data_IF_024305552882
#
_entry.id   IF_024305552882
#
_cell.length_a   1.000
_cell.length_b   1.000
_cell.length_c   1.000
_cell.angle_alpha   90.00
_cell.angle_beta   90.00
_cell.angle_gamma   90.00
#
_symmetry.space_group_name_H-M   'P 1'
#
loop_
_entity.id
_entity.type
_entity.pdbx_description
1 polymer ?
#
# COMPACT_ATOMS: atom_id res chain seq x y z
N UNK A 1 -27.02 7.27 -7.56
CA UNK A 1 -25.52 7.10 -7.50
C UNK A 1 -25.29 6.33 -6.90
N UNK A 2 -24.22 4.93 -7.25
CA UNK A 2 -23.63 3.97 -6.93
C UNK A 2 -22.69 4.45 -5.95
N UNK A 3 -23.13 4.24 -4.54
CA UNK A 3 -21.74 4.31 -3.39
C UNK A 3 -20.99 3.58 -4.03
N UNK A 4 -19.43 4.23 -4.29
CA UNK A 4 -18.30 3.40 -4.46
C UNK A 4 -17.61 3.32 -2.48
N UNK A 5 -17.80 2.09 -2.32
CA UNK A 5 -17.35 1.71 -1.56
C UNK A 5 -15.53 1.61 -0.98
N UNK A 6 -15.33 1.76 0.49
CA UNK A 6 -13.78 2.53 0.27
C UNK A 6 -13.42 0.62 0.68
N UNK A 7 -12.21 0.58 0.36
CA UNK A 7 -11.60 -0.89 0.59
C UNK A 7 -10.85 -0.97 2.36
N UNK A 8 -11.05 0.20 2.69
CA UNK A 8 -10.06 0.45 3.82
C UNK A 8 -11.03 1.12 5.03
N UNK A 9 -11.33 1.00 5.75
CA UNK A 9 -11.88 2.23 6.67
C UNK A 9 -11.23 2.54 8.30
N UNK A 10 -10.08 1.88 8.22
CA UNK A 10 -9.07 2.45 9.31
C UNK A 10 -8.41 3.77 9.10
N UNK A 11 -8.51 4.64 10.00
CA UNK A 11 -8.29 5.51 10.29
C UNK A 11 -6.13 6.17 10.04
N UNK A 12 -5.71 6.84 9.19
CA UNK A 12 -4.25 7.42 9.54
C UNK A 12 -3.50 7.00 10.95
N UNK A 13 -4.37 8.19 11.73
CA UNK A 13 -3.67 8.21 13.03
C UNK A 13 -3.59 6.69 13.84
N UNK A 14 -4.94 5.34 13.60
CA UNK A 14 -5.07 4.40 14.04
C UNK A 14 -3.27 3.64 13.96
N UNK A 15 -2.90 3.77 12.63
CA UNK A 15 -1.65 2.74 12.40
C UNK A 15 -0.33 2.92 12.85
N UNK A 16 0.06 1.97 13.44
CA UNK A 16 1.37 1.90 14.66
C UNK A 16 2.49 0.96 13.23
N UNK A 17 1.89 0.78 12.66
CA UNK A 17 3.34 0.05 12.14
C UNK A 17 2.89 -0.31 10.42
N UNK A 18 3.53 -0.08 9.79
CA UNK A 18 3.59 -0.25 7.85
C UNK A 18 4.56 -1.33 7.32
N UNK A 19 4.54 -2.14 6.78
CA UNK A 19 5.25 -3.19 6.03
C UNK A 19 5.18 -2.84 4.81
N UNK A 20 6.31 -2.89 4.35
CA UNK A 20 5.90 -2.15 2.14
C UNK A 20 6.97 -3.63 1.40
N UNK A 21 6.41 -4.48 0.84
CA UNK A 21 7.16 -5.45 0.38
C UNK A 21 7.20 -4.62 -1.17
N UNK A 22 7.84 -4.69 -2.27
CA UNK A 22 7.73 -4.14 -3.64
C UNK A 22 9.43 -4.13 -4.23
N UNK A 23 9.48 -3.91 -5.36
CA UNK A 23 10.93 -3.78 -5.83
C UNK A 23 12.02 -3.08 -5.72
N UNK A 24 11.42 -2.28 -4.48
CA UNK A 24 12.84 -1.76 -3.59
C UNK A 24 13.37 -2.49 -2.31
N UNK A 25 12.93 -3.45 -2.00
CA UNK A 25 12.95 -4.53 -1.38
C UNK A 25 11.60 -4.67 -0.08
N UNK A 26 12.01 -5.20 1.11
CA UNK A 26 11.35 -5.29 1.96
C UNK A 26 11.67 -3.70 3.28
N UNK A 27 10.68 -2.59 3.39
CA UNK A 27 10.52 -1.99 3.78
C UNK A 27 9.39 -1.92 5.41
N UNK A 28 9.79 -1.49 6.28
CA UNK A 28 9.44 -1.62 7.68
C UNK A 28 9.22 -0.10 8.21
N UNK A 29 8.42 0.45 8.52
CA UNK A 29 7.88 1.61 8.89
C UNK A 29 7.31 1.43 10.67
N UNK A 30 7.66 1.80 11.49
CA UNK A 30 7.21 1.86 12.47
C UNK A 30 6.62 3.57 13.05
N UNK A 31 5.77 3.77 13.59
CA UNK A 31 5.26 5.36 14.10
C UNK A 31 5.67 5.47 15.21
N UNK A 32 6.21 6.93 15.57
CA UNK A 32 7.05 6.79 17.01
C UNK A 32 6.37 7.76 17.69
N UNK A 33 5.62 8.49 16.32
CA UNK A 33 4.57 9.80 17.75
C UNK A 33 3.83 10.07 16.51
N UNK A 34 2.78 11.27 16.40
CA UNK A 34 1.59 11.53 15.45
C UNK A 34 2.59 12.28 14.30
N UNK A 35 2.80 11.99 13.44
CA UNK A 35 3.11 12.49 12.14
C UNK A 35 5.23 11.78 12.48
N UNK A 36 5.35 11.01 13.07
CA UNK A 36 6.55 10.73 13.43
C UNK A 36 7.15 8.93 12.86
N UNK A 37 7.69 8.99 11.41
CA UNK A 37 7.52 7.56 11.35
C UNK A 37 9.36 7.27 11.14
N UNK A 38 9.57 6.07 11.63
CA UNK A 38 11.01 5.39 11.70
C UNK A 38 11.15 4.23 10.84
N UNK A 39 11.63 4.23 9.80
CA UNK A 39 12.12 3.31 9.00
C UNK A 39 12.68 1.81 9.93
N UNK A 40 12.54 0.89 10.21
CA UNK A 40 13.49 -0.08 10.81
C UNK A 40 14.31 -0.75 9.41
N UNK A 41 13.40 -0.94 8.91
CA UNK A 41 14.09 -1.74 7.37
C UNK A 41 13.94 -1.32 6.24
N UNK A 42 14.85 -1.22 5.47
CA UNK A 42 16.37 -1.95 5.70
C UNK A 42 17.01 -1.72 6.44
N UNK A 43 17.24 -0.08 6.39
CA UNK A 43 17.72 0.65 7.61
C UNK A 43 17.01 1.21 8.40
N UNK A 44 17.25 1.35 9.86
CA UNK A 44 17.05 2.21 11.01
C UNK A 44 16.92 3.81 11.16
N UNK A 45 16.18 4.01 10.18
CA UNK A 45 16.24 5.74 9.98
C UNK A 45 15.33 6.39 9.91
N UNK A 46 15.02 7.75 10.13
CA UNK A 46 13.69 8.66 9.72
C UNK A 46 13.68 8.52 8.88
N UNK A 47 11.81 8.27 8.38
CA UNK A 47 11.38 8.04 7.71
C UNK A 47 10.72 9.36 7.09
N UNK A 48 10.04 9.55 5.30
CA UNK A 48 9.49 10.47 5.07
C UNK A 48 8.04 10.09 5.55
N UNK A 49 7.57 11.43 6.50
CA UNK A 49 6.60 11.03 6.76
C UNK A 49 5.18 11.10 6.21
N UNK A 50 5.54 12.25 5.15
CA UNK A 50 4.78 12.91 3.82
C UNK A 50 4.20 11.76 2.82
N UNK A 51 5.50 10.97 2.31
CA UNK A 51 5.26 9.82 1.45
C UNK A 51 4.65 8.55 2.32
N UNK A 52 4.77 9.12 3.38
CA UNK A 52 3.87 7.52 4.25
C UNK A 52 2.19 7.86 4.69
N UNK A 53 2.02 9.29 5.28
CA UNK A 53 1.09 9.88 4.95
C UNK A 53 0.17 9.65 3.36
N UNK A 54 0.50 10.34 2.56
CA UNK A 54 0.74 9.55 1.18
C UNK A 54 -0.25 8.45 0.70
N UNK A 55 0.79 7.55 1.25
CA UNK A 55 0.40 5.91 1.09
C UNK A 55 -0.61 5.39 1.86
N UNK A 56 -1.05 5.95 3.34
CA UNK A 56 -2.20 5.98 4.41
C UNK A 56 -3.57 6.76 3.42
N UNK A 57 -3.10 7.61 2.96
CA UNK A 57 -4.54 8.58 2.16
C UNK A 57 -4.92 7.92 1.03
N UNK A 58 -4.05 7.32 0.16
CA UNK A 58 -4.27 6.94 -1.09
C UNK A 58 -4.67 4.99 -0.30
N UNK A 59 -4.50 4.77 0.60
CA UNK A 59 -5.05 3.24 0.68
C UNK A 59 -6.83 3.42 1.24
N UNK A 60 -7.00 4.79 2.37
CA UNK A 60 -8.25 4.45 2.68
C UNK A 60 -8.87 5.80 1.26
N UNK A 61 -8.74 6.30 1.03
CA UNK A 61 -9.16 6.79 -0.80
C UNK A 61 -9.24 5.62 -1.87
N UNK A 62 -8.66 4.52 -1.57
CA UNK A 62 -9.44 3.60 -2.55
C UNK A 62 -10.69 3.44 -2.31
N UNK A 63 -11.37 3.05 -3.56
CA UNK A 63 -12.51 2.31 -3.77
C UNK A 63 -12.82 1.04 -4.62
N UNK A 64 -12.97 0.37 -4.10
CA UNK A 64 -13.65 -0.64 -5.20
C UNK A 64 -14.87 0.00 -5.81
N UNK A 65 -14.53 -0.64 -7.21
CA UNK A 65 -14.99 -0.29 -8.22
C UNK A 65 -15.91 -1.30 -8.72
N UNK A 66 -14.86 -2.67 -9.05
CA UNK A 66 -15.72 -3.92 -8.92
C UNK A 66 -14.76 -4.84 -8.28
N UNK A 67 -15.81 -6.12 -8.03
CA UNK A 67 -15.52 -7.28 -7.56
C UNK A 67 -15.42 -8.39 -8.27
N UNK A 68 -14.08 -9.11 -8.34
CA UNK A 68 -14.25 -9.96 -9.13
C UNK A 68 -13.82 -11.59 -8.74
N UNK A 69 -14.69 -12.31 -8.80
CA UNK A 69 -14.56 -13.58 -8.14
C UNK A 69 -13.10 -14.39 -9.20
N UNK A 70 -12.07 -14.46 -8.30
CA UNK A 70 -11.35 -15.23 -9.19
C UNK A 70 -10.86 -16.82 -8.61
N UNK A 71 -10.30 -17.23 -9.51
CA UNK A 71 -10.22 -19.26 -9.30
C UNK A 71 -8.50 -18.64 -8.85
N UNK A 72 -8.00 -19.79 -7.72
CA UNK A 72 -6.58 -19.51 -7.57
C UNK A 72 -5.04 -19.57 -8.62
N UNK A 73 -6.38 -20.61 -9.32
CA UNK A 73 -5.23 -20.67 -10.79
C UNK A 73 -5.19 -19.61 -11.65
N UNK A 74 -5.94 -18.46 -11.57
CA UNK A 74 -5.86 -17.36 -12.52
C UNK A 74 -5.14 -16.36 -11.78
N UNK A 75 -5.00 -16.42 -10.31
CA UNK A 75 -3.77 -15.26 -10.04
C UNK A 75 -2.92 -14.64 -10.60
N UNK A 76 -2.40 -15.94 -11.68
CA UNK A 76 -1.61 -15.01 -12.71
C UNK A 76 -2.07 -13.92 -14.07
N UNK A 77 -2.96 -14.16 -14.41
CA UNK A 77 -3.84 -13.03 -15.05
C UNK A 77 -3.93 -11.71 -14.45
N UNK A 78 -4.04 -11.79 -13.23
CA UNK A 78 -4.66 -10.57 -12.81
C UNK A 78 -2.95 -9.77 -11.93
N UNK A 79 -1.73 -10.46 -12.01
CA UNK A 79 -0.25 -10.29 -11.31
C UNK A 79 -0.69 -10.57 -10.09
N UNK A 80 -1.49 -11.05 -9.13
CA UNK A 80 -1.13 -11.31 -7.80
C UNK A 80 -0.38 -12.68 -7.21
N UNK A 81 0.10 -13.39 -8.53
CA UNK A 81 1.18 -14.64 -8.28
C UNK A 81 2.60 -14.04 -7.56
N UNK A 82 2.78 -12.71 -8.90
CA UNK A 82 4.11 -11.72 -8.54
C UNK A 82 3.63 -10.54 -7.91
N UNK A 83 3.09 -10.33 -7.22
CA UNK A 83 2.52 -8.77 -6.66
C UNK A 83 3.40 -7.48 -7.07
N UNK A 84 3.06 -6.58 -7.18
CA UNK A 84 4.34 -5.43 -8.17
C UNK A 84 4.73 -4.66 -6.24
N UNK A 85 3.27 -5.19 -5.20
CA UNK A 85 3.42 -4.12 -4.12
C UNK A 85 2.86 -4.86 -3.29
N UNK A 86 2.91 -5.42 -1.67
CA UNK A 86 2.25 -5.95 -0.53
C UNK A 86 2.71 -5.04 0.36
N UNK A 87 1.35 -4.16 0.60
CA UNK A 87 1.47 -3.32 1.67
C UNK A 87 0.55 -4.49 3.01
N UNK A 88 1.47 -4.19 4.34
CA UNK A 88 0.67 -4.38 5.54
C UNK A 88 0.82 -3.85 6.95
N UNK A 89 -0.92 -3.14 6.63
CA UNK A 89 -0.92 -1.91 7.76
C UNK A 89 -1.28 -2.78 9.55
N UNK A 90 -0.32 -2.11 10.26
CA UNK A 90 -0.85 -2.84 11.63
C UNK A 90 -1.53 -1.74 12.29
N UNK A 91 -2.68 -1.80 12.81
CA UNK A 91 -3.43 -0.80 13.55
C UNK A 91 -3.11 -0.89 14.95
N UNK A 92 -2.93 0.07 15.86
CA UNK A 92 -2.56 0.24 17.50
C UNK A 92 -3.37 -0.96 18.39
N UNK A 93 -4.91 -1.30 17.92
CA UNK A 93 -5.40 -2.46 18.08
C UNK A 93 -5.40 -3.86 17.87
N UNK A 94 -4.02 -3.99 17.32
CA UNK A 94 -3.36 -5.22 16.95
C UNK A 94 -4.11 -5.79 15.79
N UNK A 95 -5.47 -5.01 15.01
CA UNK A 95 -6.03 -5.45 13.90
C UNK A 95 -4.58 -5.31 12.48
N UNK A 96 -4.76 -6.13 11.71
CA UNK A 96 -3.65 -5.74 10.24
C UNK A 96 -4.46 -6.27 9.38
N UNK A 97 -4.53 -4.98 8.55
CA UNK A 97 -5.02 -5.30 7.21
C UNK A 97 -4.11 -5.45 6.39
N UNK A 98 -3.85 -5.80 5.11
CA UNK A 98 -3.11 -6.40 3.69
C UNK A 98 -3.55 -5.65 2.87
N UNK A 99 -3.13 -5.18 1.89
CA UNK A 99 -3.33 -5.08 0.46
C UNK A 99 -2.02 -5.21 -0.64
N UNK A 100 -2.14 -6.54 -1.56
CA UNK A 100 -1.91 -7.43 -2.44
C UNK A 100 -1.71 -6.22 -4.09
N UNK A 101 -1.01 -5.38 -4.35
CA UNK A 101 -1.22 -4.71 -5.62
C UNK A 101 -0.79 -5.46 -6.58
N UNK A 102 -1.64 -6.32 -7.60
CA UNK A 102 -1.32 -7.13 -8.87
C UNK A 102 -0.96 -6.04 -10.31
N UNK A 103 -1.68 -6.63 -11.25
CA UNK A 103 -1.44 -5.74 -12.74
C UNK A 103 -2.64 -4.91 -12.57
N UNK A 104 -2.32 -4.20 -13.76
CA UNK A 104 -3.30 -2.87 -14.14
C UNK A 104 -4.10 -3.82 -15.20
N UNK A 105 -5.52 -3.54 -15.37
CA UNK A 105 -6.22 -3.56 -16.33
C UNK A 105 -5.97 -2.89 -17.81
N UNK A 106 -6.74 -3.68 -18.67
CA UNK A 106 -6.45 -3.66 -20.20
C UNK A 106 -6.33 -2.08 -20.59
N UNK A 107 -7.25 -1.38 -19.76
CA UNK A 107 -7.49 0.29 -20.12
C UNK A 107 -6.12 1.13 -19.71
N UNK A 108 -5.38 0.43 -18.59
CA UNK A 108 -4.29 0.99 -17.79
C UNK A 108 -5.27 1.48 -17.08
N UNK A 109 -6.23 2.02 -16.18
CA UNK A 109 -7.49 2.92 -15.51
C UNK A 109 -7.21 2.10 -14.02
N UNK A 110 -7.30 1.21 -13.87
CA UNK A 110 -7.54 0.48 -12.81
C UNK A 110 -6.39 -0.88 -12.81
N UNK A 111 -6.28 -0.93 -11.76
CA UNK A 111 -5.30 -2.18 -11.18
C UNK A 111 -6.45 -3.38 -10.40
N UNK A 112 -5.78 -4.57 -10.22
CA UNK A 112 -6.36 -5.49 -9.48
C UNK A 112 -5.76 -5.91 -8.05
N UNK A 113 -6.13 -5.63 -7.25
CA UNK A 113 -5.56 -5.65 -5.84
C UNK A 113 -6.16 -7.19 -5.15
N UNK A 114 -5.60 -7.31 -4.01
CA UNK A 114 -6.24 -8.78 -2.81
C UNK A 114 -6.57 -7.17 -1.46
N UNK A 115 -7.61 -7.45 -1.02
CA UNK A 115 -7.50 -6.85 0.12
C UNK A 115 -8.02 -7.98 1.28
N UNK A 116 -7.01 -8.10 2.80
CA UNK A 116 -7.12 -8.82 3.59
C UNK A 116 -7.12 -10.30 3.30
N UNK A 117 -6.30 -10.65 2.66
CA UNK A 117 -6.66 -12.09 1.77
C UNK A 117 -6.07 -13.38 2.48
N UNK A 118 -7.06 -14.58 3.09
CA UNK A 118 -6.94 -15.25 4.03
C UNK A 118 -5.20 -15.52 3.92
N UNK A 119 -4.58 -16.02 4.75
CA UNK A 119 -3.39 -16.29 5.15
C UNK A 119 -3.49 -17.90 4.19
N UNK A 120 -4.00 -18.59 3.66
CA UNK A 120 -4.25 -19.87 3.20
C UNK A 120 -4.57 -19.44 1.87
N UNK A 121 -4.70 -18.19 1.07
CA UNK A 121 -4.99 -17.97 -0.19
C UNK A 121 -5.10 -19.19 -1.20
N UNK A 122 -3.95 -20.30 -1.56
CA UNK A 122 -3.85 -20.89 -2.04
C UNK A 122 -4.95 -22.30 -1.99
N UNK A 123 -5.57 -22.44 -1.14
CA UNK A 123 -6.82 -23.04 -0.62
C UNK A 123 -7.77 -22.23 -0.42
N UNK A 124 -8.34 -21.50 -0.81
CA UNK A 124 -8.93 -20.14 -1.09
C UNK A 124 -10.37 -21.13 -2.58
N UNK A 125 -10.67 -21.41 -2.52
CA UNK A 125 -11.70 -21.95 -4.10
C UNK A 125 -11.96 -20.69 -4.77
N UNK A 126 -11.75 -19.61 -3.95
CA UNK A 126 -12.19 -18.27 -4.59
C UNK A 126 -12.20 -17.07 -4.04
N UNK A 127 -11.47 -16.30 -4.72
CA UNK A 127 -10.40 -14.74 -4.14
C UNK A 127 -11.51 -13.96 -4.74
N UNK A 128 -11.55 -13.11 -3.70
CA UNK A 128 -12.37 -11.57 -3.98
C UNK A 128 -10.84 -10.64 -4.64
N UNK A 129 -11.00 -10.61 -5.70
CA UNK A 129 -9.83 -9.68 -6.63
C UNK A 129 -10.88 -8.36 -6.82
N UNK A 130 -10.20 -7.41 -6.39
CA UNK A 130 -10.90 -5.87 -6.50
C UNK A 130 -10.14 -5.21 -7.22
N UNK A 131 -10.93 -4.27 -8.18
CA UNK A 131 -10.72 -3.49 -9.33
C UNK A 131 -10.62 -2.52 -8.83
N UNK A 132 -9.66 -1.49 -8.25
CA UNK A 132 -9.30 -0.19 -8.05
C UNK A 132 -8.65 0.98 -8.53
N UNK A 133 -8.22 2.04 -8.01
CA UNK A 133 -7.63 2.94 -8.58
C UNK A 133 -6.62 2.97 -8.90
N UNK A 134 -5.42 3.44 -10.10
CA UNK A 134 -4.14 3.14 -9.93
C UNK A 134 -3.25 4.16 -9.09
N UNK A 135 -3.46 4.44 -8.13
CA UNK A 135 -2.92 5.49 -7.38
C UNK A 135 -2.23 4.93 -6.58
N UNK A 136 -2.92 3.64 -6.10
CA UNK A 136 -2.32 2.37 -4.82
C UNK A 136 -1.16 2.20 -5.20
N UNK A 137 -0.48 2.00 -7.22
CA UNK A 137 0.71 1.79 -7.32
C UNK A 137 1.30 2.57 -7.32
N UNK A 138 1.11 3.93 -7.67
CA UNK A 138 2.43 4.98 -7.31
C UNK A 138 2.45 5.65 -5.64
N UNK A 139 1.48 5.11 -4.99
CA UNK A 139 1.86 4.97 -3.38
C UNK A 139 2.75 4.23 -3.18
N UNK A 140 2.43 2.91 -3.74
CA UNK A 140 3.31 1.81 -2.89
C UNK A 140 4.94 1.59 -4.22
N UNK A 141 4.74 1.28 -5.16
CA UNK A 141 5.67 1.64 -6.13
C UNK A 141 6.83 2.76 -6.04
N UNK A 142 7.40 2.86 -5.25
CA UNK A 142 8.39 3.84 -4.56
C UNK A 142 9.81 3.56 -4.66
N UNK A 143 10.49 4.63 -5.23
CA UNK A 143 12.11 3.99 -4.67
C UNK A 143 12.66 4.01 -3.24
N UNK A 144 13.69 3.44 -2.49
CA UNK A 144 13.48 4.11 -1.58
C UNK A 144 14.10 5.01 -0.71
N UNK A 145 15.05 6.01 -1.51
CA UNK A 145 15.20 7.18 -1.58
C UNK A 145 14.06 8.10 -1.26
N UNK A 146 12.97 7.37 -1.53
CA UNK A 146 11.80 8.92 -1.20
C UNK A 146 11.15 8.17 -0.27
N UNK A 147 11.35 7.04 0.48
CA UNK A 147 10.88 6.48 1.62
C UNK A 147 11.91 7.07 3.43
N UNK A 148 12.59 7.79 2.68
CA UNK A 148 13.72 8.15 3.82
C UNK A 148 13.44 9.98 4.11
N UNK A 149 13.38 10.22 4.99
CA UNK A 149 13.50 11.77 5.30
C UNK A 149 14.12 12.45 4.20
N UNK A 150 14.09 14.05 3.75
CA UNK A 150 14.60 14.44 2.99
C UNK A 150 16.06 15.16 3.89
N UNK A 151 17.48 14.91 3.03
CA UNK A 151 17.97 15.84 3.96
C UNK A 151 17.77 17.20 4.18
N UNK A 152 18.10 17.98 5.48
CA UNK A 152 18.23 18.83 6.09
C UNK A 152 18.04 20.01 5.04
N UNK A 153 17.38 20.71 3.89
CA UNK A 153 17.57 21.38 3.01
C UNK A 153 17.66 22.52 3.41
N UNK A 154 19.29 22.73 3.68
CA UNK A 154 19.85 24.36 3.56
C UNK A 154 19.56 25.76 2.44
N UNK A 155 18.49 26.16 3.34
CA UNK A 155 17.64 27.53 2.63
C UNK A 155 18.76 28.42 1.76
N UNK A 156 19.45 27.40 0.94
CA UNK A 156 20.53 28.79 0.03
C UNK A 156 20.32 28.36 -1.18
N UNK A 157 19.09 28.94 -1.41
CA UNK A 157 18.49 29.01 -3.19
C UNK A 157 17.58 29.56 -3.04
N UNK A 158 17.08 31.18 -2.12
CA UNK A 158 16.56 32.39 -2.63
C UNK A 158 17.24 32.88 -3.59
N UNK A 159 17.12 32.09 -4.72
CA UNK A 159 18.26 33.04 -6.23
C UNK A 159 17.31 34.27 -6.16
N UNK A 160 17.58 35.80 -6.16
CA UNK A 160 17.25 37.11 -6.34
C UNK A 160 16.31 37.32 -7.45
#
# INVERSE_FOLDING_TARGET
EMAAQRLFNFKEAEVKAIRLDNAAGTLVFERQAPGQWRMRKPRDVRANDATIAFLLSQMTAAQEERQIEAKPEQKADFGLNQPQATVTVTLENGQTHQLIVGAMDFSGAFLYALVDPPADSAKTPELPVYVTTIDLQTATIRPLSEWLAPPPQNQSERKP
#
